data_IF_359861336844
#
_entry.id   IF_359861336844
#
_cell.length_a   1.000
_cell.length_b   1.000
_cell.length_c   1.000
_cell.angle_alpha   90.00
_cell.angle_beta   90.00
_cell.angle_gamma   90.00
#
_symmetry.space_group_name_H-M   'P 1'
#
loop_
_entity.id
_entity.type
_entity.pdbx_description
1 polymer ?
#
# COMPACT_ATOMS: atom_id res chain seq x y z
N UNK A 1 5.45 25.68 -27.30
CA UNK A 1 4.61 24.45 -27.73
C UNK A 1 5.03 23.51 -27.62
N UNK A 2 4.82 22.54 -26.00
CA UNK A 2 4.91 21.12 -26.61
C UNK A 2 3.96 20.48 -26.72
N UNK A 3 5.02 19.57 -28.51
CA UNK A 3 3.77 18.61 -28.87
C UNK A 3 3.50 17.61 -27.87
N UNK A 4 2.27 17.68 -27.90
CA UNK A 4 1.85 16.49 -27.14
C UNK A 4 1.70 15.68 -27.97
N UNK A 5 2.16 14.06 -27.51
CA UNK A 5 1.99 13.03 -28.32
C UNK A 5 0.39 12.48 -28.37
N UNK A 6 -0.28 12.55 -29.35
CA UNK A 6 -1.61 12.02 -29.48
C UNK A 6 -1.89 11.02 -29.44
N UNK A 7 -1.21 9.95 -28.95
CA UNK A 7 -1.41 8.75 -28.26
C UNK A 7 -1.87 8.67 -26.94
N UNK A 8 -0.90 9.75 -26.04
CA UNK A 8 -1.02 9.81 -24.89
C UNK A 8 -2.26 10.75 -24.35
N UNK A 9 -2.84 11.42 -25.15
CA UNK A 9 -3.81 12.23 -24.96
C UNK A 9 -5.36 11.19 -24.74
N UNK A 10 -4.89 9.98 -26.09
CA UNK A 10 -6.52 8.98 -26.32
C UNK A 10 -6.03 7.82 -24.73
N UNK A 11 -5.15 7.65 -24.19
CA UNK A 11 -5.07 6.63 -23.02
C UNK A 11 -5.40 7.59 -22.33
N UNK A 12 -5.07 9.29 -21.75
CA UNK A 12 -5.34 10.06 -20.39
C UNK A 12 -6.62 10.08 -20.62
N UNK A 13 -7.98 10.14 -21.73
CA UNK A 13 -9.32 10.64 -21.86
C UNK A 13 -9.91 9.03 -21.69
N UNK A 14 -9.49 7.93 -22.01
CA UNK A 14 -10.40 6.57 -21.73
C UNK A 14 -9.91 6.52 -20.22
N UNK A 15 -8.66 6.49 -19.77
CA UNK A 15 -8.68 6.58 -18.08
C UNK A 15 -9.42 7.55 -17.27
N UNK A 16 -10.10 8.61 -17.85
CA UNK A 16 -11.04 9.71 -17.13
C UNK A 16 -12.65 9.16 -17.56
N UNK A 17 -12.74 8.49 -18.91
CA UNK A 17 -14.45 7.93 -18.94
C UNK A 17 -14.34 6.74 -17.88
N UNK A 18 -13.41 5.83 -17.76
CA UNK A 18 -13.48 5.19 -16.87
C UNK A 18 -13.56 5.49 -15.14
N UNK A 19 -12.74 5.97 -14.94
CA UNK A 19 -13.33 6.89 -13.61
C UNK A 19 -14.46 7.56 -13.32
N UNK A 20 -15.05 8.03 -14.67
CA UNK A 20 -16.14 9.08 -14.48
C UNK A 20 -17.06 8.02 -14.44
N UNK A 21 -17.20 6.83 -15.02
CA UNK A 21 -18.43 5.46 -14.86
C UNK A 21 -18.02 5.36 -13.56
N UNK A 22 -16.76 5.04 -12.95
CA UNK A 22 -16.63 4.64 -11.34
C UNK A 22 -17.41 5.17 -10.12
N UNK A 23 -16.84 6.36 -10.63
CA UNK A 23 -17.55 7.65 -9.95
C UNK A 23 -18.91 8.30 -9.91
N UNK A 24 -19.60 8.31 -11.08
CA UNK A 24 -21.04 8.23 -11.74
C UNK A 24 -21.05 9.93 -11.83
N UNK A 25 -19.77 10.36 -12.21
CA UNK A 25 -19.98 11.77 -12.47
C UNK A 25 -20.58 12.53 -13.37
N UNK A 26 -21.01 11.30 -14.23
CA UNK A 26 -22.22 11.71 -15.33
C UNK A 26 -23.41 12.26 -14.67
N UNK A 27 -24.05 11.28 -13.29
CA UNK A 27 -25.01 11.44 -13.29
C UNK A 27 -25.43 12.84 -12.66
N UNK A 28 -26.67 13.25 -12.39
CA UNK A 28 -27.30 14.38 -12.06
C UNK A 28 -27.44 13.84 -11.00
N UNK A 29 -27.02 15.09 -9.79
CA UNK A 29 -27.48 14.66 -8.27
C UNK A 29 -28.53 15.45 -7.64
N UNK A 30 -29.12 14.79 -6.72
CA UNK A 30 -30.03 15.70 -5.86
C UNK A 30 -29.37 16.45 -5.28
N UNK A 31 -30.11 17.74 -4.52
CA UNK A 31 -29.77 18.51 -3.81
C UNK A 31 -28.88 18.45 -2.85
N UNK A 32 -27.63 19.10 -2.51
CA UNK A 32 -26.77 18.74 -1.22
C UNK A 32 -27.71 18.28 0.31
N UNK A 33 -27.28 17.39 0.76
CA UNK A 33 -28.04 16.73 1.94
C UNK A 33 -27.56 17.72 3.07
N UNK A 34 -28.70 17.99 3.20
CA UNK A 34 -28.63 18.82 4.41
C UNK A 34 -27.89 18.50 6.02
N UNK A 35 -27.63 17.63 6.14
CA UNK A 35 -27.33 16.71 7.66
C UNK A 35 -25.51 16.07 7.11
N UNK A 36 -24.47 16.55 8.69
CA UNK A 36 -23.20 16.24 8.81
C UNK A 36 -23.34 14.74 8.91
N UNK A 37 -23.56 13.76 7.66
CA UNK A 37 -23.89 12.60 7.30
C UNK A 37 -22.64 12.06 6.04
N UNK A 38 -22.35 11.18 6.14
CA UNK A 38 -21.28 10.42 4.96
C UNK A 38 -21.66 10.57 3.77
N UNK A 39 -22.62 11.42 3.56
CA UNK A 39 -23.76 11.60 2.05
C UNK A 39 -23.55 12.70 1.83
N UNK A 40 -23.03 13.82 2.92
CA UNK A 40 -22.23 15.08 2.50
C UNK A 40 -21.29 15.20 2.31
N UNK A 41 -20.07 14.01 2.60
CA UNK A 41 -18.45 14.00 2.43
C UNK A 41 -18.65 13.44 1.02
N UNK A 42 -19.38 12.18 0.75
CA UNK A 42 -19.53 11.81 -0.67
C UNK A 42 -19.89 12.39 -1.61
N UNK A 43 -20.81 13.62 -1.65
CA UNK A 43 -21.46 14.40 -2.58
C UNK A 43 -20.40 15.70 -3.00
N UNK A 44 -19.11 15.81 -1.77
CA UNK A 44 -18.15 16.84 -1.91
C UNK A 44 -17.03 16.35 -2.60
N UNK A 45 -17.12 15.19 -2.17
CA UNK A 45 -15.98 14.14 -3.00
C UNK A 45 -16.00 13.98 -4.17
N UNK A 46 -17.51 13.96 -4.89
CA UNK A 46 -17.42 14.09 -6.07
C UNK A 46 -17.71 15.43 -7.40
N UNK A 47 -18.13 16.20 -6.40
CA UNK A 47 -17.85 17.94 -7.06
C UNK A 47 -16.42 18.11 -7.41
N UNK A 48 -15.34 17.87 -6.16
CA UNK A 48 -14.46 18.14 -6.53
C UNK A 48 -13.77 17.51 -7.85
N UNK A 49 -14.16 15.75 -7.75
CA UNK A 49 -13.94 14.81 -8.98
C UNK A 49 -14.07 15.80 -10.06
N UNK A 50 -15.68 16.46 -9.95
CA UNK A 50 -15.92 16.74 -11.74
C UNK A 50 -15.52 18.35 -11.94
N UNK A 51 -15.33 18.74 -10.91
CA UNK A 51 -14.50 20.16 -11.05
C UNK A 51 -13.00 19.78 -12.01
N UNK A 52 -12.18 19.30 -11.45
CA UNK A 52 -11.06 18.15 -11.95
C UNK A 52 -11.42 17.87 -13.01
N UNK A 53 -12.28 16.97 -13.46
CA UNK A 53 -12.57 16.04 -14.98
C UNK A 53 -12.81 17.44 -15.79
N UNK A 54 -13.62 18.78 -15.38
CA UNK A 54 -13.76 19.99 -16.48
C UNK A 54 -12.34 20.35 -16.59
N UNK A 55 -11.75 20.35 -15.79
CA UNK A 55 -10.41 21.15 -16.49
C UNK A 55 -9.63 20.17 -17.22
N UNK A 56 -9.64 18.84 -16.83
CA UNK A 56 -8.99 18.15 -17.91
C UNK A 56 -9.23 18.24 -19.50
N UNK A 57 -10.62 18.36 -19.37
CA UNK A 57 -11.67 18.11 -20.17
C UNK A 57 -11.58 19.20 -21.01
N UNK A 58 -10.92 20.72 -20.30
CA UNK A 58 -10.65 22.20 -20.61
C UNK A 58 -9.29 21.79 -21.93
N UNK A 59 -8.60 21.22 -21.03
CA UNK A 59 -7.50 21.06 -21.51
C UNK A 59 -7.05 19.92 -22.86
N UNK A 60 -7.87 18.92 -22.81
CA UNK A 60 -8.42 18.06 -24.15
C UNK A 60 -9.39 18.81 -25.02
N UNK A 61 -9.84 19.93 -25.25
CA UNK A 61 -11.10 20.45 -26.12
C UNK A 61 -12.39 19.73 -26.32
N UNK A 62 -12.44 18.95 -25.42
CA UNK A 62 -13.58 17.93 -25.23
C UNK A 62 -14.71 18.39 -24.56
N UNK A 63 -15.69 18.56 -25.10
CA UNK A 63 -17.18 19.31 -24.10
C UNK A 63 -17.34 18.65 -23.52
N UNK A 64 -18.02 18.85 -21.96
CA UNK A 64 -18.68 18.15 -20.80
C UNK A 64 -19.87 17.24 -21.76
N UNK A 65 -20.89 17.84 -23.02
CA UNK A 65 -21.97 16.73 -23.29
C UNK A 65 -21.30 15.95 -23.91
N UNK A 66 -20.20 16.25 -24.88
CA UNK A 66 -19.59 15.04 -25.49
C UNK A 66 -19.21 14.02 -24.80
N UNK A 67 -18.42 14.41 -24.01
CA UNK A 67 -18.09 13.50 -22.47
C UNK A 67 -18.93 12.62 -21.78
N UNK A 68 -19.94 12.99 -21.50
CA UNK A 68 -21.41 12.38 -20.53
C UNK A 68 -21.84 11.25 -21.60
N UNK A 69 -21.99 11.93 -22.82
CA UNK A 69 -22.45 10.67 -23.47
C UNK A 69 -21.14 9.37 -23.82
N UNK A 70 -20.38 9.62 -24.17
CA UNK A 70 -19.26 8.67 -24.44
C UNK A 70 -18.99 8.03 -22.86
N UNK A 71 -19.17 8.34 -21.94
CA UNK A 71 -19.42 7.60 -20.48
C UNK A 71 -20.61 6.76 -20.63
N UNK A 72 -21.87 7.43 -20.72
CA UNK A 72 -22.98 6.92 -20.98
C UNK A 72 -22.81 5.33 -21.87
N UNK A 73 -22.44 5.36 -23.56
CA UNK A 73 -22.22 4.71 -24.29
C UNK A 73 -21.19 3.33 -23.70
N UNK A 74 -19.59 3.73 -22.90
CA UNK A 74 -18.88 2.97 -22.28
C UNK A 74 -19.80 2.26 -21.18
N UNK A 75 -21.22 2.59 -20.32
CA UNK A 75 -21.17 1.75 -19.02
C UNK A 75 -22.33 1.12 -20.04
N UNK A 76 -22.78 1.10 -21.20
CA UNK A 76 -23.70 0.56 -21.89
C UNK A 76 -23.09 -0.68 -22.56
N UNK A 77 -21.25 -0.59 -22.77
CA UNK A 77 -20.53 -1.60 -23.27
C UNK A 77 -20.36 -2.46 -22.39
N UNK A 78 -21.41 -4.08 -22.42
CA UNK A 78 -21.19 -5.11 -21.50
C UNK A 78 -19.90 -5.52 -21.95
N UNK A 79 -18.98 -5.64 -21.67
CA UNK A 79 -17.25 -6.56 -21.72
C UNK A 79 -18.42 -8.40 -21.21
N UNK A 80 -18.69 -9.11 -21.63
CA UNK A 80 -19.03 -10.08 -21.65
C UNK A 80 -17.65 -10.72 -21.02
N UNK A 81 -16.84 -10.91 -20.07
CA UNK A 81 -15.36 -11.38 -19.68
C UNK A 81 -16.23 -13.08 -19.82
N UNK A 82 -15.71 -13.82 -20.67
CA UNK A 82 -15.91 -15.03 -21.26
C UNK A 82 -15.31 -16.06 -20.04
N UNK A 83 -16.08 -16.46 -19.42
CA UNK A 83 -15.84 -17.38 -18.03
C UNK A 83 -14.19 -17.79 -18.30
N UNK A 84 -13.24 -17.48 -17.27
CA UNK A 84 -11.83 -17.94 -17.84
C UNK A 84 -11.25 -19.07 -17.25
N UNK A 85 -11.93 -20.56 -18.20
CA UNK A 85 -11.88 -21.94 -17.56
C UNK A 85 -10.03 -22.37 -17.26
N UNK A 86 -10.11 -21.66 -15.95
CA UNK A 86 -8.46 -21.93 -14.82
C UNK A 86 -8.69 -23.56 -15.66
N UNK A 87 -7.32 -23.77 -16.29
CA UNK A 87 -6.87 -25.32 -16.11
C UNK A 87 -6.35 -25.50 -14.82
N UNK A 88 -6.36 -26.60 -14.34
CA UNK A 88 -6.01 -27.28 -13.06
C UNK A 88 -4.75 -27.03 -13.45
N UNK A 89 -3.92 -26.67 -12.43
CA UNK A 89 -2.55 -25.90 -12.20
C UNK A 89 -2.25 -27.12 -11.33
N UNK A 90 -1.94 -28.65 -11.63
CA UNK A 90 -1.84 -29.73 -11.87
C UNK A 90 0.05 -29.36 -11.03
N UNK A 91 0.77 -28.36 -11.47
CA UNK A 91 2.32 -28.05 -11.30
C UNK A 91 2.72 -27.08 -11.11
N UNK A 92 2.07 -25.77 -11.01
CA UNK A 92 2.50 -24.17 -11.02
C UNK A 92 1.96 -23.81 -9.95
N UNK A 93 1.50 -24.26 -8.96
CA UNK A 93 1.32 -23.35 -7.65
C UNK A 93 1.71 -24.24 -6.13
N UNK A 94 3.07 -25.41 -6.30
CA UNK A 94 3.30 -26.19 -4.96
C UNK A 94 4.18 -24.65 -4.98
N UNK A 95 5.05 -23.91 -5.04
CA UNK A 95 6.02 -23.35 -4.42
C UNK A 95 5.38 -22.13 -3.92
N UNK A 96 3.97 -21.54 -4.24
CA UNK A 96 3.21 -20.43 -4.46
C UNK A 96 2.46 -20.67 -2.92
N UNK A 97 1.97 -21.95 -2.54
CA UNK A 97 1.47 -22.53 -1.33
C UNK A 97 2.28 -22.65 0.31
N UNK A 98 3.59 -22.65 -0.70
CA UNK A 98 4.09 -23.01 0.94
C UNK A 98 4.81 -21.43 0.67
N UNK A 99 4.85 -20.29 0.58
CA UNK A 99 5.15 -19.33 0.79
C UNK A 99 4.26 -18.48 1.27
N UNK A 100 3.00 -18.83 0.79
CA UNK A 100 2.08 -17.99 1.19
C UNK A 100 1.22 -18.53 2.76
N UNK A 101 1.65 -19.85 3.19
CA UNK A 101 1.25 -20.45 4.66
C UNK A 101 1.75 -19.88 5.57
N UNK A 102 3.34 -19.35 4.83
CA UNK A 102 4.13 -18.65 6.14
C UNK A 102 3.67 -16.81 6.67
N UNK A 103 2.63 -16.49 6.13
CA UNK A 103 1.84 -15.14 6.14
C UNK A 103 0.47 -15.54 7.21
N UNK A 104 1.24 -15.02 8.18
CA UNK A 104 0.11 -14.72 8.71
C UNK A 104 -0.95 -13.68 8.96
N UNK A 105 -1.95 -13.31 8.52
CA UNK A 105 -2.17 -11.78 8.21
C UNK A 105 -3.31 -11.79 9.82
N UNK A 106 -2.42 -11.88 10.97
CA UNK A 106 -3.00 -10.85 11.66
C UNK A 106 -2.87 -9.17 11.47
N UNK A 107 -4.43 -8.86 11.94
CA UNK A 107 -4.88 -7.38 11.22
C UNK A 107 -4.00 -6.43 11.21
N UNK A 108 -3.72 -5.79 10.18
CA UNK A 108 -3.15 -4.41 9.86
C UNK A 108 -1.53 -4.20 10.46
N UNK A 109 -0.83 -5.28 10.22
CA UNK A 109 0.56 -4.70 9.84
C UNK A 109 1.64 -5.69 8.81
N UNK A 110 1.72 -5.22 8.39
CA UNK A 110 3.00 -5.73 7.08
C UNK A 110 4.07 -5.23 8.00
N UNK A 111 4.71 -6.48 8.97
CA UNK A 111 5.90 -6.04 9.38
C UNK A 111 6.89 -7.56 8.82
N UNK A 112 7.37 -7.08 7.56
CA UNK A 112 8.45 -8.37 6.83
C UNK A 112 8.88 -9.08 8.22
N UNK A 113 8.87 -10.19 8.46
CA UNK A 113 9.15 -10.76 10.00
C UNK A 113 10.86 -11.57 10.05
N UNK A 114 11.37 -11.65 8.78
CA UNK A 114 12.84 -12.09 8.31
C UNK A 114 14.11 -11.15 8.64
N UNK A 115 13.53 -9.86 9.04
CA UNK A 115 14.46 -8.62 8.90
C UNK A 115 14.63 -9.16 10.84
N UNK A 116 13.53 -8.78 11.20
CA UNK A 116 13.56 -8.54 12.79
C UNK A 116 13.91 -9.85 13.88
N UNK A 117 13.62 -10.65 13.30
CA UNK A 117 14.33 -11.70 13.94
C UNK A 117 15.66 -12.22 13.99
N UNK A 118 16.47 -11.86 12.69
CA UNK A 118 17.83 -11.68 12.72
C UNK A 118 18.12 -10.30 13.47
N UNK A 119 17.43 -9.65 13.55
CA UNK A 119 18.02 -7.94 14.72
C UNK A 119 17.82 -8.49 16.04
N UNK A 120 17.09 -9.24 16.46
CA UNK A 120 16.65 -9.65 18.25
C UNK A 120 18.29 -10.67 18.04
N UNK A 121 18.29 -11.55 17.35
CA UNK A 121 19.54 -12.49 17.33
C UNK A 121 20.62 -12.10 17.51
N UNK A 122 20.98 -10.67 16.79
CA UNK A 122 22.54 -10.14 17.26
C UNK A 122 22.11 -9.22 17.92
N UNK A 123 21.59 -8.52 18.43
CA UNK A 123 21.15 -7.87 20.08
C UNK A 123 21.60 -8.80 21.08
N UNK A 124 20.77 -9.66 21.37
CA UNK A 124 21.02 -10.64 22.65
C UNK A 124 22.71 -11.28 22.59
N UNK A 125 23.48 -11.46 21.29
CA UNK A 125 24.89 -11.63 21.38
C UNK A 125 25.88 -10.80 21.70
N UNK A 126 25.44 -9.83 21.73
CA UNK A 126 25.96 -8.32 22.35
C UNK A 126 25.90 -8.23 23.61
N UNK A 127 24.98 -8.10 24.02
CA UNK A 127 24.59 -8.70 25.59
C UNK A 127 25.25 -9.61 26.21
N UNK A 128 25.34 -10.65 25.65
CA UNK A 128 26.31 -11.93 26.49
C UNK A 128 27.36 -11.24 26.37
N UNK A 129 27.89 -10.86 25.06
CA UNK A 129 29.72 -10.26 25.35
C UNK A 129 29.66 -9.28 26.36
N UNK A 130 29.37 -8.33 26.15
CA UNK A 130 29.04 -7.69 27.65
C UNK A 130 29.10 -7.70 29.03
N UNK A 131 28.30 -8.60 29.17
CA UNK A 131 28.15 -9.67 30.39
C UNK A 131 29.13 -10.82 31.28
N UNK A 132 29.62 -11.29 29.96
CA UNK A 132 30.81 -11.69 30.21
C UNK A 132 32.11 -11.01 30.27
N UNK A 133 31.87 -9.57 29.74
CA UNK A 133 33.60 -8.85 29.94
C UNK A 133 33.31 -8.07 31.56
N UNK A 134 32.28 -7.78 32.01
CA UNK A 134 32.17 -7.49 33.47
C UNK A 134 32.04 -8.87 34.30
N UNK A 135 31.80 -10.06 34.15
CA UNK A 135 31.59 -10.75 35.09
C UNK A 135 33.42 -11.11 35.34
N UNK A 136 34.48 -11.03 33.74
CA UNK A 136 35.86 -10.93 34.14
C UNK A 136 36.45 -9.94 34.77
N UNK A 137 35.89 -9.06 34.71
CA UNK A 137 36.41 -7.63 35.47
C UNK A 137 36.55 -8.03 36.87
N UNK A 138 35.24 -7.97 37.06
CA UNK A 138 35.25 -8.51 38.13
C UNK A 138 35.55 -9.40 39.47
N UNK A 139 35.76 -10.71 38.57
CA UNK A 139 36.80 -11.72 39.15
C UNK A 139 38.58 -11.46 39.36
N UNK A 140 39.02 -10.86 38.51
CA UNK A 140 39.79 -9.59 38.42
C UNK A 140 40.18 -9.24 40.03
N UNK A 141 39.08 -8.29 40.08
CA UNK A 141 39.18 -7.21 41.30
C UNK A 141 39.00 -8.33 42.72
N UNK A 142 38.53 -9.03 42.68
CA UNK A 142 38.63 -10.10 43.86
C UNK A 142 40.02 -11.50 44.29
N UNK A 143 40.20 -11.49 43.10
CA UNK A 143 41.41 -11.98 42.91
C UNK A 143 43.19 -10.92 43.83
N UNK A 144 43.12 -10.08 43.24
CA UNK A 144 43.87 -8.54 43.69
C UNK A 144 43.77 -8.39 45.37
N UNK A 145 42.05 -8.97 46.12
CA UNK A 145 41.96 -8.02 47.34
C UNK A 145 42.42 -9.66 47.90
N UNK A 146 42.41 -10.51 47.80
CA UNK A 146 43.07 -11.77 48.38
C UNK A 146 44.33 -12.26 48.70
N UNK A 147 45.37 -11.43 47.70
CA UNK A 147 46.80 -11.74 47.66
C UNK A 147 47.48 -10.81 48.60
N UNK A 148 46.71 -9.86 49.27
CA UNK A 148 47.68 -9.17 50.47
C UNK A 148 46.99 -9.10 51.70
N UNK A 149 47.33 -10.14 51.93
CA UNK A 149 47.46 -10.57 53.28
C UNK A 149 48.00 -11.48 53.74
N UNK A 150 49.44 -11.96 54.34
CA UNK A 150 50.09 -12.84 53.86
C UNK A 150 51.38 -12.35 53.77
N UNK A 151 52.41 -11.52 54.91
CA UNK A 151 53.65 -11.39 55.48
C UNK A 151 53.65 -10.35 55.99
N UNK A 152 53.80 -10.10 57.50
CA UNK A 152 54.19 -10.46 58.46
C UNK A 152 55.81 -11.11 58.57
N UNK A 153 56.91 -10.20 58.49
CA UNK A 153 57.61 -9.95 60.20
C UNK A 153 57.86 -8.49 59.57
#
# INVERSE_FOLDING_TARGET
MQLHDPRSADIEYRQLLSRAATQRLHMTFPDAPKSDSLLQWEHEERALSREKALLQLQHMGVSWEKFIRDVESMEKEVHVLMPTKYEDARHANSSAATENGNIHYAGGKTGMVTEDRKRRARGAQSMAGQMAHMRALKTFAAVRRKGMIGHVI
#
